data_IF_953691621702
#
_entry.id   IF_953691621702
#
_cell.length_a   1.000
_cell.length_b   1.000
_cell.length_c   1.000
_cell.angle_alpha   90.00
_cell.angle_beta   90.00
_cell.angle_gamma   90.00
#
_symmetry.space_group_name_H-M   'P 1'
#
loop_
_entity.id
_entity.type
_entity.pdbx_description
1 polymer ?
#
# COMPACT_ATOMS: atom_id res chain seq x y z
N UNK A 1 -14.87 -7.90 4.54
CA UNK A 1 -13.55 -8.34 4.39
C UNK A 1 -12.69 -7.74 3.22
N UNK A 2 -11.80 -6.81 3.89
CA UNK A 2 -11.38 -6.00 3.40
C UNK A 2 -10.30 -6.47 2.01
N UNK A 3 -10.90 -5.68 0.85
CA UNK A 3 -10.09 -5.95 -0.69
C UNK A 3 -9.18 -5.92 -0.71
N UNK A 4 -8.66 -5.11 0.14
CA UNK A 4 -7.01 -4.99 0.36
C UNK A 4 -5.97 -5.40 0.95
N UNK A 5 -4.82 -5.95 1.13
CA UNK A 5 -4.21 -6.66 2.28
C UNK A 5 -2.85 -5.67 2.04
N UNK A 6 -2.17 -5.18 3.37
CA UNK A 6 -1.19 -4.65 3.22
C UNK A 6 -0.14 -5.10 4.18
N UNK A 7 1.16 -5.71 3.79
CA UNK A 7 2.02 -5.96 4.59
C UNK A 7 3.75 -4.89 4.47
N UNK A 8 4.20 -4.87 5.66
CA UNK A 8 5.24 -3.73 5.28
C UNK A 8 6.32 -4.95 5.79
N UNK A 9 7.72 -4.89 4.95
CA UNK A 9 8.83 -5.35 5.07
C UNK A 9 9.79 -4.08 4.87
N UNK A 10 10.97 -4.77 5.19
CA UNK A 10 12.41 -3.50 5.38
C UNK A 10 12.92 -4.44 4.47
N UNK A 11 13.91 -3.69 3.32
CA UNK A 11 14.74 -4.24 2.36
C UNK A 11 16.06 -2.92 2.42
N UNK A 12 17.19 -3.44 3.18
CA UNK A 12 17.70 -1.81 3.41
C UNK A 12 17.29 -0.51 4.14
N UNK A 13 17.46 0.43 3.56
CA UNK A 13 17.00 0.93 3.42
C UNK A 13 15.20 1.39 2.88
N UNK A 14 14.80 0.63 1.93
CA UNK A 14 13.87 0.60 1.62
C UNK A 14 12.83 0.01 2.27
N UNK A 15 11.69 0.59 3.17
CA UNK A 15 10.01 0.06 3.19
C UNK A 15 9.49 -0.51 1.88
N UNK A 16 9.20 -1.74 1.68
CA UNK A 16 8.50 -1.79 1.03
C UNK A 16 6.69 -2.31 1.17
N UNK A 17 6.20 -1.72 0.71
CA UNK A 17 4.93 -2.44 0.99
C UNK A 17 4.14 -3.56 -0.44
N UNK A 18 3.97 -4.46 0.41
CA UNK A 18 3.46 -5.56 -0.32
C UNK A 18 2.01 -6.16 -0.79
N UNK A 19 1.48 -5.65 -1.88
CA UNK A 19 0.02 -5.42 -1.78
C UNK A 19 -0.90 -6.76 -2.52
N UNK A 20 -1.77 -7.26 -1.55
CA UNK A 20 -2.67 -8.07 -2.37
C UNK A 20 -4.35 -7.84 -2.16
N UNK A 21 -5.00 -7.98 -3.58
CA UNK A 21 -6.24 -8.23 -3.74
C UNK A 21 -6.63 -7.09 -4.61
N UNK A 22 -7.61 -5.54 -4.59
CA UNK A 22 -8.09 -4.74 -5.51
C UNK A 22 -8.02 -3.37 -4.95
N UNK A 23 -7.23 -2.50 -5.78
CA UNK A 23 -7.59 -1.01 -5.11
C UNK A 23 -8.45 -0.29 -6.05
N UNK A 24 -9.23 -0.07 -5.12
CA UNK A 24 -10.99 0.14 -5.63
C UNK A 24 -11.15 1.55 -4.55
N UNK A 25 -12.24 2.73 -5.16
CA UNK A 25 -13.11 3.64 -4.42
C UNK A 25 -13.47 2.98 -3.15
N UNK A 26 -12.71 3.41 -1.95
CA UNK A 26 -13.64 3.06 -0.53
C UNK A 26 -12.88 2.40 -0.30
N UNK A 27 -12.87 0.99 1.02
CA UNK A 27 -11.89 0.35 1.56
C UNK A 27 -10.65 0.50 1.50
N UNK A 28 -10.15 0.11 -0.03
CA UNK A 28 -9.22 0.27 -0.73
C UNK A 28 -8.00 1.44 -0.78
N UNK A 29 -8.62 1.75 -1.35
CA UNK A 29 -7.98 3.49 -1.20
C UNK A 29 -7.54 3.82 -0.30
N UNK A 30 -8.38 3.68 0.91
CA UNK A 30 -8.16 4.41 2.24
C UNK A 30 -7.33 4.01 3.03
N UNK A 31 -7.11 2.71 3.02
CA UNK A 31 -5.95 1.89 3.25
C UNK A 31 -5.02 2.44 2.80
N UNK A 32 -4.80 1.77 1.60
CA UNK A 32 -3.52 2.33 0.73
C UNK A 32 -3.08 4.10 1.36
N UNK A 33 -4.06 5.08 1.40
CA UNK A 33 -3.72 6.42 1.89
C UNK A 33 -3.18 5.86 3.02
N UNK A 34 -3.44 5.64 4.42
CA UNK A 34 -3.75 5.54 5.15
C UNK A 34 -2.24 5.38 6.08
N UNK A 35 -1.79 4.01 5.21
CA UNK A 35 -0.80 3.39 5.42
C UNK A 35 0.40 4.59 4.87
N UNK A 36 0.43 5.15 3.36
CA UNK A 36 1.81 5.85 3.02
C UNK A 36 1.43 6.99 4.02
N UNK A 37 0.66 7.74 4.47
CA UNK A 37 0.56 8.59 5.18
C UNK A 37 1.40 8.50 6.86
N UNK A 38 1.37 7.56 7.10
CA UNK A 38 1.81 6.89 8.36
C UNK A 38 3.59 6.72 8.16
N UNK A 39 3.74 6.25 6.92
CA UNK A 39 5.18 5.86 6.79
C UNK A 39 5.66 7.02 6.49
N UNK A 40 5.04 8.00 5.80
CA UNK A 40 5.79 9.71 5.89
C UNK A 40 5.61 10.38 7.14
N UNK A 41 5.07 9.95 8.11
CA UNK A 41 4.95 10.34 9.51
C UNK A 41 5.92 9.84 10.12
N UNK A 42 6.42 8.66 10.50
CA UNK A 42 7.74 8.05 10.28
C UNK A 42 8.75 8.63 9.80
N UNK A 43 8.84 9.54 9.06
CA UNK A 43 10.15 9.74 8.33
C UNK A 43 10.33 9.08 7.09
N UNK A 44 9.95 7.87 6.81
CA UNK A 44 10.33 7.03 5.58
C UNK A 44 10.55 7.56 4.59
N UNK A 45 11.56 7.68 3.71
CA UNK A 45 11.44 8.23 2.14
C UNK A 45 11.79 7.79 1.31
N UNK A 46 11.96 6.63 1.60
CA UNK A 46 12.49 5.39 0.52
C UNK A 46 11.31 4.31 0.46
N UNK A 47 9.98 4.59 -0.43
CA UNK A 47 8.83 3.40 -0.17
C UNK A 47 8.80 2.82 -1.28
N UNK A 48 8.62 1.52 -1.24
CA UNK A 48 8.24 0.68 -2.84
C UNK A 48 7.02 0.05 -2.22
N UNK A 49 6.39 0.53 -3.50
CA UNK A 49 4.69 -0.68 -3.62
C UNK A 49 4.76 -1.60 -4.05
N UNK A 50 4.88 -2.90 -3.88
CA UNK A 50 4.52 -4.03 -4.74
C UNK A 50 3.34 -4.32 -4.94
N UNK A 51 2.76 -4.27 -6.01
CA UNK A 51 1.38 -4.43 -6.82
C UNK A 51 1.56 -5.38 -7.24
N UNK A 52 2.50 -6.73 -7.36
CA UNK A 52 2.51 -7.82 -7.91
C UNK A 52 1.18 -8.98 -7.65
N UNK A 53 0.92 -8.39 -6.30
CA UNK A 53 -0.58 -9.13 -6.12
C UNK A 53 -1.87 -8.18 -6.43
N UNK A 54 -1.59 -7.50 -6.95
CA UNK A 54 -3.00 -6.36 -7.03
C UNK A 54 -3.51 -6.52 -8.42
N UNK A 55 -4.53 -7.81 -8.26
CA UNK A 55 -5.25 -8.07 -9.71
C UNK A 55 -6.21 -6.63 -10.47
N UNK A 56 -6.59 -5.55 -9.88
CA UNK A 56 -7.32 -4.87 -9.87
C UNK A 56 -7.07 -2.91 -9.63
N UNK A 57 -6.93 -1.96 -10.31
CA UNK A 57 -6.76 -0.65 -9.93
C UNK A 57 -8.01 0.05 -10.78
N UNK A 58 -8.65 1.03 -9.89
CA UNK A 58 -9.67 1.52 -10.82
C UNK A 58 -9.15 3.48 -10.44
N UNK A 59 -9.74 4.47 -10.99
CA UNK A 59 -9.25 5.88 -11.31
C UNK A 59 -8.95 6.85 -9.46
N UNK A 60 -9.34 5.64 -8.52
CA UNK A 60 -9.37 6.06 -6.95
C UNK A 60 -8.40 5.89 -6.35
N UNK A 61 -7.70 4.50 -7.21
CA UNK A 61 -6.19 4.20 -6.75
C UNK A 61 -4.94 5.00 -7.00
#
# INVERSE_FOLDING_TARGET
MAELNIQERQAGDVTVLDMKGKITIGEGSVALRTAIRRMLEEGKKKILLNLAGVGYIDSSG
#
